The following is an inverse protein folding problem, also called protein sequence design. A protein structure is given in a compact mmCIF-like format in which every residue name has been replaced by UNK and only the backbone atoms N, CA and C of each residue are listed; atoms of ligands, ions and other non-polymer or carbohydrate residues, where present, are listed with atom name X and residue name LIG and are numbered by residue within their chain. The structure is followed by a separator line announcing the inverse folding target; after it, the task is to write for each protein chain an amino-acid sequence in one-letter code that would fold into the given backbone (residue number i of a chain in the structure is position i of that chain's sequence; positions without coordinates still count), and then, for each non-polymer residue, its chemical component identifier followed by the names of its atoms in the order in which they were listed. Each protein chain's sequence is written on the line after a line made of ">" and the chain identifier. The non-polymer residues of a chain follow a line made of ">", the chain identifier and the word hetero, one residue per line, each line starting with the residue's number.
data_IF_245453504177
#
_entry.id   IF_245453504177
#
_cell.length_a   1.000
_cell.length_b   1.000
_cell.length_c   1.000
_cell.angle_alpha   90.00
_cell.angle_beta   90.00
_cell.angle_gamma   90.00
#
_symmetry.space_group_name_H-M   'P 1'
#
loop_
_entity.id
_entity.type
_entity.pdbx_description
1 polymer ?
#
# COMPACT_ATOMS: atom_id res chain seq x y z
N UNK A 1 85.84 -11.37 11.69
CA UNK A 1 86.00 -12.65 10.33
C UNK A 1 84.62 -13.26 10.86
N UNK A 2 83.65 -13.46 10.15
CA UNK A 2 83.34 -13.71 8.90
C UNK A 2 81.68 -12.88 8.84
N UNK A 3 80.91 -11.99 7.81
CA UNK A 3 79.97 -12.14 7.13
C UNK A 3 78.68 -12.86 7.50
N UNK A 4 77.31 -11.90 7.69
CA UNK A 4 76.17 -12.50 7.79
C UNK A 4 76.04 -12.52 6.09
N UNK A 5 75.63 -13.33 5.63
CA UNK A 5 75.06 -13.68 3.97
C UNK A 5 73.94 -12.78 3.92
N UNK A 6 73.81 -12.38 2.71
CA UNK A 6 72.06 -11.99 1.65
C UNK A 6 70.98 -11.82 1.95
N UNK A 7 69.77 -11.54 2.30
CA UNK A 7 68.61 -11.67 0.82
C UNK A 7 68.05 -10.32 0.71
N UNK A 8 67.98 -9.70 -0.59
CA UNK A 8 67.47 -8.51 -1.09
C UNK A 8 66.29 -8.11 -0.75
N UNK A 9 65.95 -7.07 -0.54
CA UNK A 9 64.49 -6.31 -0.79
C UNK A 9 64.38 -5.49 -2.33
N UNK A 10 63.74 -6.34 -3.11
CA UNK A 10 62.99 -5.39 -4.23
C UNK A 10 62.01 -5.25 -3.82
N UNK A 11 62.15 -3.59 -3.83
CA UNK A 11 60.75 -3.15 -3.47
C UNK A 11 59.42 -2.91 -4.72
N UNK A 12 58.56 -3.48 -4.63
CA UNK A 12 57.32 -3.45 -5.60
C UNK A 12 56.63 -2.27 -5.46
N UNK A 13 56.48 -0.86 -6.13
CA UNK A 13 55.57 -0.59 -6.67
C UNK A 13 54.35 -0.12 -6.17
N UNK A 14 54.06 0.59 -5.09
CA UNK A 14 52.85 0.56 -4.46
C UNK A 14 51.98 1.64 -5.09
N UNK A 15 51.75 1.62 -6.57
CA UNK A 15 50.70 2.62 -6.88
C UNK A 15 49.05 2.54 -6.06
N UNK A 16 48.78 3.83 -5.54
CA UNK A 16 47.75 3.78 -4.59
C UNK A 16 46.92 3.89 -6.08
N UNK A 17 45.53 3.32 -5.73
CA UNK A 17 44.19 2.98 -6.46
C UNK A 17 43.56 4.63 -6.43
N UNK A 18 43.34 5.23 -7.50
CA UNK A 18 42.75 6.15 -8.31
C UNK A 18 41.32 6.27 -7.25
N UNK A 19 40.94 6.24 -6.73
CA UNK A 19 39.37 6.74 -6.11
C UNK A 19 38.50 7.45 -7.46
N UNK A 20 38.19 6.06 -7.97
CA UNK A 20 36.97 7.20 -8.99
C UNK A 20 35.83 7.28 -7.91
N UNK A 21 35.85 9.03 -8.09
CA UNK A 21 35.12 9.94 -6.92
C UNK A 21 33.32 9.49 -8.49
N UNK A 22 32.59 8.55 -7.61
CA UNK A 22 31.12 8.44 -8.19
C UNK A 22 30.81 10.00 -8.06
N UNK A 23 30.05 10.75 -9.45
CA UNK A 23 29.34 11.92 -9.19
C UNK A 23 28.34 11.63 -7.94
N UNK A 24 27.78 12.77 -7.43
CA UNK A 24 26.55 12.57 -7.03
C UNK A 24 25.85 12.48 -7.71
N UNK A 25 25.30 10.85 -7.56
CA UNK A 25 23.19 11.12 -7.73
C UNK A 25 22.72 12.16 -7.14
N UNK A 26 22.90 13.21 -7.76
CA UNK A 26 21.64 13.85 -7.28
C UNK A 26 20.43 13.34 -7.53
N UNK A 27 20.07 12.48 -5.74
CA UNK A 27 18.49 12.32 -5.40
C UNK A 27 17.84 13.76 -5.63
N UNK A 28 17.80 14.39 -6.77
CA UNK A 28 16.68 15.65 -6.30
C UNK A 28 15.68 15.38 -5.85
N UNK A 29 15.64 15.87 -5.02
CA UNK A 29 14.65 16.47 -3.50
C UNK A 29 13.54 16.42 -4.66
N UNK A 30 12.35 15.49 -4.85
CA UNK A 30 11.17 15.93 -5.28
C UNK A 30 9.99 16.27 -4.51
N UNK A 31 10.56 18.20 -4.52
CA UNK A 31 9.69 18.61 -3.95
C UNK A 31 8.47 18.84 -4.83
N UNK A 32 7.18 18.53 -4.48
CA UNK A 32 6.21 18.72 -4.50
C UNK A 32 5.36 18.39 -5.64
N UNK A 33 5.90 17.41 -6.21
CA UNK A 33 5.01 16.16 -7.39
C UNK A 33 4.80 15.40 -7.00
N UNK A 34 3.65 14.56 -6.74
CA UNK A 34 2.98 13.31 -6.16
C UNK A 34 3.59 12.30 -7.24
N UNK A 35 4.19 11.17 -6.89
CA UNK A 35 4.65 10.61 -7.78
C UNK A 35 3.76 9.64 -8.62
N UNK A 36 4.07 9.38 -9.81
CA UNK A 36 3.09 8.61 -11.07
C UNK A 36 2.54 7.38 -10.19
N UNK A 37 3.37 6.64 -9.17
CA UNK A 37 3.15 5.67 -8.50
C UNK A 37 2.02 6.04 -7.33
N UNK A 38 1.90 7.43 -6.65
CA UNK A 38 0.75 7.86 -5.92
C UNK A 38 0.22 8.26 -6.00
N UNK A 39 -0.29 8.51 -7.50
CA UNK A 39 -1.65 9.16 -8.12
C UNK A 39 -1.96 7.69 -8.35
N UNK A 40 -1.39 6.57 -9.41
CA UNK A 40 -2.51 5.35 -9.19
C UNK A 40 -2.81 4.70 -7.79
N UNK A 41 -1.96 4.72 -7.12
CA UNK A 41 -2.68 4.14 -5.34
C UNK A 41 -3.50 4.93 -5.12
N UNK A 42 -3.78 5.84 -4.77
CA UNK A 42 -4.86 7.12 -4.61
C UNK A 42 -6.12 6.65 -4.88
N UNK A 43 -5.97 5.69 -6.35
CA UNK A 43 -7.46 5.23 -7.04
C UNK A 43 -7.92 3.84 -6.99
N UNK A 44 -6.95 3.18 -6.36
CA UNK A 44 -7.29 1.67 -6.00
C UNK A 44 -8.30 1.15 -4.74
N UNK A 45 -9.06 0.55 -4.67
CA UNK A 45 -9.80 0.16 -3.72
C UNK A 45 -8.74 -1.06 -2.99
N UNK A 46 -8.50 -0.58 -1.62
CA UNK A 46 -7.67 -1.97 -1.05
C UNK A 46 -8.02 -2.58 0.10
N UNK A 47 -7.61 -3.87 0.32
CA UNK A 47 -8.37 -4.79 1.10
C UNK A 47 -7.57 -4.96 2.65
N UNK A 48 -8.01 -4.35 3.38
CA UNK A 48 -6.76 -5.05 4.39
C UNK A 48 -7.22 -6.49 5.10
N UNK A 49 -6.27 -6.86 5.73
CA UNK A 49 -5.75 -8.46 6.06
C UNK A 49 -7.13 -9.24 6.74
N UNK A 50 -7.63 -8.43 7.88
CA UNK A 50 -9.07 -8.68 7.96
C UNK A 50 -10.03 -9.01 7.03
N UNK A 51 -10.29 -7.76 5.99
CA UNK A 51 -11.14 -8.22 5.09
C UNK A 51 -11.00 -9.06 4.37
N UNK A 52 -9.50 -9.54 3.67
CA UNK A 52 -9.14 -10.50 2.68
C UNK A 52 -9.54 -11.75 3.64
N UNK A 53 -8.89 -11.97 4.72
CA UNK A 53 -9.20 -13.24 5.44
C UNK A 53 -11.05 -13.55 5.44
N UNK A 54 -11.82 -13.01 5.98
CA UNK A 54 -13.43 -12.55 5.76
C UNK A 54 -13.75 -12.41 4.95
N UNK A 55 -13.44 -12.45 3.61
CA UNK A 55 -13.85 -12.87 2.49
C UNK A 55 -13.26 -14.46 2.06
N UNK A 56 -12.36 -14.83 2.17
CA UNK A 56 -11.85 -15.88 1.71
C UNK A 56 -12.43 -17.15 2.79
N UNK A 57 -13.04 -16.64 3.94
CA UNK A 57 -13.59 -17.67 4.97
C UNK A 57 -15.36 -17.87 3.96
N UNK A 58 -15.64 -16.90 3.46
CA UNK A 58 -17.02 -17.02 3.42
C UNK A 58 -17.45 -16.63 1.77
N UNK A 59 -16.25 -17.21 1.15
CA UNK A 59 -16.21 -17.45 -0.32
C UNK A 59 -16.92 -15.96 -1.05
N UNK A 60 -16.57 -14.99 -0.81
CA UNK A 60 -17.08 -13.78 -1.49
C UNK A 60 -15.71 -13.28 -1.96
N UNK A 61 -15.91 -13.32 -3.17
CA UNK A 61 -15.83 -12.39 -4.29
C UNK A 61 -15.99 -11.46 -5.46
N UNK A 62 -15.59 -10.77 -5.53
CA UNK A 62 -15.99 -9.18 -6.45
C UNK A 62 -15.17 -9.23 -8.06
N UNK A 63 -16.22 -9.15 -8.58
CA UNK A 63 -15.67 -9.21 -10.10
C UNK A 63 -15.34 -7.62 -10.17
N UNK A 64 -14.09 -7.68 -11.55
CA UNK A 64 -13.64 -6.08 -11.70
C UNK A 64 -14.77 -4.78 -11.18
N UNK A 65 -16.10 -5.49 -12.26
CA UNK A 65 -16.98 -4.23 -12.52
C UNK A 65 -17.80 -3.72 -11.32
N UNK A 66 -17.95 -5.28 -10.18
CA UNK A 66 -18.34 -4.93 -9.22
C UNK A 66 -17.05 -4.09 -8.28
N UNK A 67 -16.09 -4.11 -8.13
CA UNK A 67 -15.15 -3.01 -7.58
C UNK A 67 -15.38 -1.90 -8.14
N UNK A 68 -15.26 -1.47 -9.53
CA UNK A 68 -15.35 -0.40 -9.90
C UNK A 68 -16.72 0.59 -9.09
N UNK A 69 -17.96 -0.26 -9.30
CA UNK A 69 -19.18 0.10 -8.46
C UNK A 69 -19.06 0.92 -6.93
N UNK A 70 -18.11 -0.38 -6.09
CA UNK A 70 -18.15 0.05 -5.01
C UNK A 70 -17.34 1.15 -5.00
N UNK A 71 -15.64 1.42 -5.86
CA UNK A 71 -15.19 2.55 -5.63
C UNK A 71 -15.63 3.76 -6.16
N UNK A 72 -16.54 3.53 -6.83
CA UNK A 72 -17.57 5.11 -7.41
C UNK A 72 -18.69 4.90 -6.16
N UNK A 73 -18.91 4.32 -5.63
CA UNK A 73 -19.76 4.65 -4.19
C UNK A 73 -18.69 5.44 -3.05
N UNK A 74 -18.18 4.67 -3.00
CA UNK A 74 -16.54 5.75 -2.57
C UNK A 74 -16.32 6.87 -2.41
N UNK A 75 -16.09 7.21 -3.54
CA UNK A 75 -16.11 8.34 -4.31
C UNK A 75 -16.93 9.54 -3.76
N UNK A 76 -18.11 8.73 -4.11
CA UNK A 76 -19.56 9.51 -3.70
C UNK A 76 -19.39 9.97 -1.89
N UNK A 77 -19.30 9.19 -1.09
CA UNK A 77 -19.14 9.14 0.54
C UNK A 77 -17.98 10.33 0.74
N UNK A 78 -16.80 9.62 -0.31
CA UNK A 78 -15.67 11.45 0.24
C UNK A 78 -15.92 12.43 -0.41
N UNK A 79 -17.04 12.67 -1.53
CA UNK A 79 -17.27 13.94 -1.76
C UNK A 79 -18.15 14.79 -1.08
N UNK A 80 -18.96 13.61 0.01
CA UNK A 80 -19.45 14.23 0.94
C UNK A 80 -18.65 14.48 2.68
N UNK A 81 -17.77 14.23 2.77
CA UNK A 81 -16.55 14.20 3.78
C UNK A 81 -16.91 12.65 4.39
N UNK A 82 -17.88 11.79 4.16
CA UNK A 82 -17.31 10.77 4.97
C UNK A 82 -15.85 10.01 5.52
N UNK A 83 -15.69 10.01 6.36
CA UNK A 83 -14.53 9.41 6.58
C UNK A 83 -14.75 7.65 7.04
N UNK A 84 -15.50 7.56 7.69
CA UNK A 84 -15.75 5.21 8.08
C UNK A 84 -17.27 5.14 7.72
N UNK A 85 -17.20 4.13 6.36
CA UNK A 85 -18.62 4.10 5.98
C UNK A 85 -18.88 2.98 5.91
N UNK A 86 -20.26 2.58 5.86
CA UNK A 86 -20.94 1.00 5.74
C UNK A 86 -21.31 1.11 4.30
N UNK A 87 -20.48 0.04 3.25
CA UNK A 87 -20.98 -0.10 2.21
C UNK A 87 -21.74 -0.92 2.19
N UNK A 88 -23.44 -0.91 1.95
CA UNK A 88 -23.97 -2.13 1.62
C UNK A 88 -24.19 -2.48 0.06
N UNK A 89 -23.27 -3.74 -0.53
CA UNK A 89 -23.46 -4.18 -1.66
C UNK A 89 -24.28 -5.20 -2.17
N UNK A 90 -25.67 -5.51 -2.13
CA UNK A 90 -26.69 -6.46 -2.45
C UNK A 90 -26.69 -7.15 -1.32
N UNK A 91 -26.35 -8.40 -0.98
CA UNK A 91 -26.12 -9.08 0.43
C UNK A 91 -24.77 -8.63 0.94
N UNK A 92 -24.01 -7.97 1.13
CA UNK A 92 -22.56 -7.96 1.34
C UNK A 92 -22.40 -6.77 2.13
N UNK A 93 -22.40 -6.32 3.12
CA UNK A 93 -21.62 -5.37 3.94
C UNK A 93 -20.35 -5.50 4.28
N UNK A 94 -19.99 -3.77 3.91
CA UNK A 94 -18.55 -3.63 4.00
C UNK A 94 -18.22 -2.42 5.13
N UNK A 95 -17.50 -2.81 5.74
CA UNK A 95 -16.38 -1.20 6.36
C UNK A 95 -15.33 -0.88 5.73
N UNK A 96 -15.57 0.82 5.28
CA UNK A 96 -14.85 1.36 4.30
C UNK A 96 -14.01 2.31 4.80
N UNK A 97 -12.49 2.74 5.08
CA UNK A 97 -12.49 4.02 5.43
C UNK A 97 -12.07 4.77 4.21
N UNK A 98 -13.03 5.71 4.18
CA UNK A 98 -12.98 6.27 2.84
C UNK A 98 -11.90 7.03 2.36
N UNK A 99 -11.05 7.64 3.25
CA UNK A 99 -9.66 9.14 2.86
C UNK A 99 -8.32 7.37 2.37
N UNK A 100 -8.55 6.05 3.18
CA UNK A 100 -7.65 5.46 2.42
C UNK A 100 -8.09 4.59 1.20
N UNK A 101 -8.95 4.67 1.10
CA UNK A 101 -9.78 3.37 0.20
C UNK A 101 -9.68 2.51 0.61
N UNK A 102 -9.88 2.05 1.73
CA UNK A 102 -9.43 0.44 2.61
C UNK A 102 -10.12 -0.19 3.15
N UNK A 103 -10.94 -1.16 2.76
CA UNK A 103 -11.92 -2.11 3.21
C UNK A 103 -11.29 -2.75 4.65
N UNK A 104 -12.16 -2.43 5.35
CA UNK A 104 -11.50 -2.90 7.15
C UNK A 104 -12.43 -4.31 7.25
N UNK A 105 -13.65 -4.27 7.16
CA UNK A 105 -13.88 -5.79 7.07
C UNK A 105 -15.27 -5.68 5.88
N UNK A 106 -15.86 -7.27 5.65
CA UNK A 106 -16.91 -7.60 4.81
C UNK A 106 -17.32 -8.76 5.50
N UNK A 107 -18.61 -8.65 5.27
CA UNK A 107 -19.76 -9.77 6.25
C UNK A 107 -20.87 -9.92 5.12
N UNK A 108 -21.46 -10.89 5.36
CA UNK A 108 -22.75 -11.30 4.00
C UNK A 108 -24.00 -10.96 5.39
N UNK A 109 -25.22 -10.97 3.95
CA UNK A 109 -26.53 -10.39 4.79
C UNK A 109 -27.18 -11.27 5.44
N UNK A 110 -27.09 -12.80 5.37
CA UNK A 110 -27.31 -13.63 6.41
C UNK A 110 -27.20 -12.94 7.89
N UNK A 111 -25.67 -12.77 8.11
CA UNK A 111 -25.13 -12.35 9.13
C UNK A 111 -24.98 -10.94 9.74
N UNK A 112 -25.15 -10.65 8.91
CA UNK A 112 -25.90 -8.81 9.02
C UNK A 112 -27.07 -8.37 9.70
N UNK A 113 -28.13 -9.49 9.53
CA UNK A 113 -29.26 -9.07 10.23
C UNK A 113 -29.01 -9.28 12.17
N UNK A 114 -29.42 -7.80 13.25
CA UNK A 114 -29.18 -8.40 14.23
C UNK A 114 -27.38 -7.45 14.59
N UNK A 115 -26.68 -7.32 13.79
CA UNK A 115 -25.74 -6.50 14.10
C UNK A 115 -25.68 -5.15 14.15
N UNK A 116 -25.10 -4.58 15.08
CA UNK A 116 -24.60 -3.16 15.22
C UNK A 116 -23.35 -2.80 14.88
N UNK A 117 -23.55 -1.88 14.11
CA UNK A 117 -21.90 -1.21 13.70
C UNK A 117 -22.16 0.18 14.24
N UNK A 118 -20.95 0.42 14.65
CA UNK A 118 -20.36 1.90 15.53
C UNK A 118 -19.15 1.93 14.70
N UNK A 119 -18.59 3.56 15.10
CA UNK A 119 -17.44 4.09 14.81
C UNK A 119 -17.91 4.26 13.14
N UNK A 120 -19.18 4.50 12.68
CA UNK A 120 -19.44 4.97 11.37
C UNK A 120 -20.06 6.35 11.52
N UNK A 121 -19.73 6.84 10.62
CA UNK A 121 -20.04 8.61 10.05
C UNK A 121 -21.39 7.83 8.68
N UNK A 122 -21.15 7.37 8.06
CA UNK A 122 -22.02 7.23 6.73
C UNK A 122 -22.39 6.06 6.77
N UNK A 123 -23.45 5.67 6.03
CA UNK A 123 -23.92 4.84 5.10
C UNK A 123 -24.56 4.56 3.37
N UNK A 124 -23.40 3.83 2.28
CA UNK A 124 -24.02 3.87 1.02
C UNK A 124 -24.48 2.81 0.63
N UNK A 125 -25.77 2.82 0.44
CA UNK A 125 -26.40 1.31 -0.10
C UNK A 125 -26.10 1.40 -1.68
N UNK A 126 -25.76 0.89 -2.25
CA UNK A 126 -25.68 0.29 -3.71
C UNK A 126 -26.33 -1.19 -4.29
N UNK A 127 -28.00 -0.44 -4.70
CA UNK A 127 -28.49 -1.72 -5.72
C UNK A 127 -27.59 -1.98 -7.26
#
# INVERSE_FOLDING_TARGET
>A
MSDRISIGQLYPAHTAPLSVRKPPVSTGADSGTKGFRDLLDEKVLKFSHHAEVRMQQRGISFKPEQINRIATAIDQAEAKGAKDSLVLFRDIAMIVNVPSRTVVTAMEGKTMLGNVFTQIDSAVVIT
#
